data_IF_106177685109
#
_entry.id   IF_106177685109
#
_cell.length_a   1.000
_cell.length_b   1.000
_cell.length_c   1.000
_cell.angle_alpha   90.00
_cell.angle_beta   90.00
_cell.angle_gamma   90.00
#
_symmetry.space_group_name_H-M   'P 1'
#
loop_
_entity.id
_entity.type
_entity.pdbx_description
1 polymer ?
#
# COMPACT_ATOMS: atom_id res chain seq x y z
N UNK A 1 0.66 -14.16 -7.10
CA UNK A 1 0.18 -12.93 -6.76
C UNK A 1 -1.18 -13.20 -6.83
N UNK A 2 -1.70 -11.83 -6.10
CA UNK A 2 -3.30 -11.27 -6.39
C UNK A 2 -3.11 -10.24 -7.28
N UNK A 3 -3.83 -10.64 -8.26
CA UNK A 3 -3.81 -9.49 -9.49
C UNK A 3 -5.36 -9.36 -10.12
N UNK A 4 -5.43 -8.41 -10.81
CA UNK A 4 -6.67 -7.81 -11.74
C UNK A 4 -5.79 -7.35 -13.14
N UNK A 5 -6.49 -8.04 -14.00
CA UNK A 5 -5.98 -7.61 -15.58
C UNK A 5 -6.71 -6.44 -16.05
N UNK A 6 -6.26 -6.05 -17.24
CA UNK A 6 -6.86 -4.92 -17.61
C UNK A 6 -8.36 -5.57 -18.85
N UNK A 7 -8.13 -6.55 -18.47
CA UNK A 7 -9.61 -7.51 -19.25
C UNK A 7 -10.33 -8.04 -18.47
N UNK A 8 -10.58 -7.18 -17.32
CA UNK A 8 -11.42 -7.39 -15.98
C UNK A 8 -11.15 -9.26 -15.58
N UNK A 9 -10.75 -9.54 -15.24
CA UNK A 9 -9.77 -10.70 -14.57
C UNK A 9 -9.62 -11.00 -13.50
N UNK A 10 -9.51 -11.38 -12.60
CA UNK A 10 -8.63 -11.88 -10.94
C UNK A 10 -8.21 -12.86 -11.87
N UNK A 11 -6.84 -12.70 -11.15
CA UNK A 11 -5.88 -13.77 -11.38
C UNK A 11 -5.07 -14.23 -9.40
N UNK A 12 -4.83 -15.63 -9.75
CA UNK A 12 -4.57 -16.19 -8.41
C UNK A 12 -4.41 -17.68 -8.69
N UNK A 13 -3.10 -18.22 -8.30
CA UNK A 13 -2.82 -19.80 -8.40
C UNK A 13 -3.33 -20.27 -9.52
N UNK A 14 -2.69 -19.78 -10.53
CA UNK A 14 -3.04 -20.46 -12.52
C UNK A 14 -4.50 -20.06 -12.23
N UNK A 15 -5.31 -19.86 -12.14
CA UNK A 15 -6.64 -19.67 -12.13
C UNK A 15 -7.43 -18.32 -12.01
N UNK A 16 -8.30 -18.02 -12.90
CA UNK A 16 -8.74 -16.79 -13.37
C UNK A 16 -10.28 -16.75 -13.18
N UNK A 17 -10.88 -15.63 -13.49
CA UNK A 17 -12.80 -15.71 -13.00
C UNK A 17 -12.47 -13.96 -13.92
N UNK A 18 -14.18 -13.74 -14.14
CA UNK A 18 -14.70 -12.86 -14.34
C UNK A 18 -14.71 -11.54 -13.15
N UNK A 19 -14.45 -10.66 -12.98
CA UNK A 19 -15.05 -9.43 -12.23
C UNK A 19 -15.62 -8.01 -12.22
N UNK A 20 -15.00 -7.41 -13.08
CA UNK A 20 -15.36 -6.26 -13.95
C UNK A 20 -15.40 -6.23 -15.41
N UNK A 21 -16.06 -5.34 -16.24
CA UNK A 21 -15.62 -4.74 -17.07
C UNK A 21 -14.49 -4.69 -17.78
N UNK A 22 -13.84 -5.73 -18.97
CA UNK A 22 -12.75 -4.96 -20.00
C UNK A 22 -12.45 -3.70 -19.75
N UNK A 23 -10.92 -3.16 -19.25
CA UNK A 23 -10.84 -1.63 -19.24
C UNK A 23 -10.51 -1.39 -21.05
N UNK A 24 -10.94 0.09 -20.87
CA UNK A 24 -11.02 0.61 -22.54
C UNK A 24 -9.60 0.86 -22.81
N UNK A 25 -9.27 0.09 -23.68
CA UNK A 25 -7.95 0.07 -24.52
C UNK A 25 -7.56 2.03 -25.39
N UNK A 26 -6.39 2.29 -24.98
CA UNK A 26 -5.64 3.82 -25.36
C UNK A 26 -6.60 4.48 -24.52
N UNK A 27 -7.31 4.14 -23.29
CA UNK A 27 -7.86 5.16 -22.60
C UNK A 27 -7.10 5.56 -21.42
N UNK A 28 -6.85 6.18 -21.10
CA UNK A 28 -5.81 6.49 -19.62
C UNK A 28 -6.72 6.16 -18.21
N UNK A 29 -6.53 5.40 -17.53
CA UNK A 29 -7.47 4.65 -16.25
C UNK A 29 -6.63 5.00 -15.42
N UNK A 30 -7.83 4.93 -13.94
CA UNK A 30 -6.60 5.23 -12.45
C UNK A 30 -7.32 3.83 -11.76
N UNK A 31 -6.34 3.20 -11.18
CA UNK A 31 -6.53 2.55 -10.53
C UNK A 31 -6.08 2.28 -9.24
N UNK A 32 -7.54 2.44 -8.24
CA UNK A 32 -6.71 2.35 -6.78
C UNK A 32 -6.96 1.04 -6.39
N UNK A 33 -6.07 0.87 -5.16
CA UNK A 33 -6.00 -0.87 -4.23
C UNK A 33 -6.48 -0.32 -2.81
N UNK A 34 -7.40 -0.80 -2.09
CA UNK A 34 -7.56 -0.62 -0.66
C UNK A 34 -6.72 -2.50 -0.41
N UNK A 35 -5.66 -2.61 0.42
CA UNK A 35 -5.13 -3.59 1.14
C UNK A 35 -5.56 -3.90 2.65
N UNK A 36 -6.71 -4.64 3.22
CA UNK A 36 -6.83 -4.32 4.46
C UNK A 36 -6.19 -5.27 5.13
N UNK A 37 -5.15 -5.40 6.14
CA UNK A 37 -4.46 -6.62 6.50
C UNK A 37 -4.81 -7.25 7.38
N UNK A 38 -6.24 -6.54 8.17
CA UNK A 38 -7.17 -7.17 9.43
C UNK A 38 -8.13 -8.25 9.21
N UNK A 39 -8.85 -7.38 7.99
CA UNK A 39 -9.88 -8.39 7.00
C UNK A 39 -9.11 -9.40 6.32
N UNK A 40 -8.26 -9.33 5.56
CA UNK A 40 -7.53 -9.96 5.07
C UNK A 40 -7.92 -9.92 3.60
N UNK A 41 -8.57 -8.37 3.16
CA UNK A 41 -9.45 -8.27 1.92
C UNK A 41 -8.27 -7.37 0.79
N UNK A 42 -8.41 -8.18 -0.16
CA UNK A 42 -7.98 -6.87 -2.05
C UNK A 42 -8.99 -6.40 -2.09
N UNK A 43 -9.13 -4.75 -2.49
CA UNK A 43 -10.06 -4.30 -3.14
C UNK A 43 -9.77 -3.60 -4.19
N UNK A 44 -10.74 -3.42 -5.70
CA UNK A 44 -10.11 -2.79 -6.27
C UNK A 44 -10.97 -1.30 -6.33
N UNK A 45 -10.68 -0.21 -7.28
CA UNK A 45 -11.32 0.85 -7.62
C UNK A 45 -11.01 1.51 -9.45
N UNK A 46 -11.65 1.30 -9.78
CA UNK A 46 -11.81 1.72 -11.19
C UNK A 46 -12.29 3.54 -11.58
N UNK A 47 -11.21 4.15 -11.60
CA UNK A 47 -11.87 6.14 -11.62
C UNK A 47 -12.57 6.45 -10.77
N UNK A 48 -11.96 6.34 -9.77
CA UNK A 48 -12.51 6.25 -8.16
C UNK A 48 -13.41 5.50 -8.36
N UNK A 49 -14.11 4.52 -8.91
CA UNK A 49 -15.40 3.76 -8.60
C UNK A 49 -15.29 2.81 -7.95
N UNK A 50 -15.70 2.09 -6.92
CA UNK A 50 -15.12 0.48 -5.88
C UNK A 50 -15.73 -0.19 -6.86
N UNK A 51 -14.65 -1.04 -7.10
CA UNK A 51 -15.28 -2.56 -7.62
C UNK A 51 -15.88 -3.55 -6.71
N UNK A 52 -15.58 -3.63 -5.54
CA UNK A 52 -15.48 -4.29 -4.87
C UNK A 52 -14.69 -5.87 -3.86
N UNK A 53 -14.77 -5.73 -3.45
CA UNK A 53 -13.69 -7.44 -2.71
C UNK A 53 -13.57 -7.88 -3.82
N UNK A 54 -12.15 -7.98 -4.32
CA UNK A 54 -11.21 -9.02 -5.14
C UNK A 54 -10.95 -10.17 -4.61
N UNK A 55 -10.71 -10.09 -3.37
CA UNK A 55 -9.60 -11.38 -2.67
C UNK A 55 -10.08 -11.34 -1.48
N UNK A 56 -9.96 -12.87 -0.69
CA UNK A 56 -10.30 -12.37 0.67
C UNK A 56 -9.30 -13.44 1.47
N UNK A 57 -8.97 -13.15 2.48
CA UNK A 57 -8.26 -14.52 3.38
C UNK A 57 -6.92 -14.09 3.00
N UNK A 58 -6.41 -12.95 2.78
CA UNK A 58 -4.93 -12.48 2.79
C UNK A 58 -3.60 -12.43 4.39
N UNK A 59 -4.93 -12.00 5.25
CA UNK A 59 -4.22 -12.49 6.51
C UNK A 59 -3.84 -14.23 6.82
N UNK A 60 -3.99 -15.00 6.22
CA UNK A 60 -3.38 -16.43 5.96
C UNK A 60 -2.53 -16.33 5.43
N UNK A 61 -1.46 -15.37 4.87
CA UNK A 61 -0.42 -15.20 4.02
C UNK A 61 0.36 -15.24 4.84
N UNK A 62 1.30 -15.69 5.12
CA UNK A 62 2.76 -15.63 6.56
C UNK A 62 3.49 -14.58 5.73
N UNK A 63 4.09 -15.16 4.41
CA UNK A 63 4.91 -14.24 3.96
C UNK A 63 4.45 -12.86 3.55
N UNK A 64 5.36 -11.80 3.71
CA UNK A 64 4.96 -10.34 3.36
C UNK A 64 4.47 -10.07 1.90
N UNK A 65 3.38 -9.73 1.68
CA UNK A 65 2.84 -8.83 0.60
C UNK A 65 3.11 -7.59 0.20
N UNK A 66 3.87 -7.71 -0.94
CA UNK A 66 4.24 -6.32 -1.87
C UNK A 66 2.97 -5.86 -3.11
N UNK A 67 2.93 -4.66 -2.94
CA UNK A 67 2.59 -3.98 -4.37
C UNK A 67 2.89 -4.33 -5.94
N UNK A 68 2.10 -4.99 -6.53
CA UNK A 68 3.17 -5.37 -7.80
C UNK A 68 2.15 -4.45 -9.03
N UNK A 69 2.89 -4.00 -10.21
CA UNK A 69 2.10 -3.97 -11.67
C UNK A 69 2.95 -4.55 -12.57
N UNK A 70 2.61 -4.85 -13.66
CA UNK A 70 3.40 -5.42 -14.85
C UNK A 70 2.67 -4.75 -16.04
N UNK A 71 3.08 -4.37 -16.94
CA UNK A 71 2.65 -4.52 -18.37
C UNK A 71 3.80 -4.81 -19.63
N UNK A 72 2.93 -5.85 -20.38
CA UNK A 72 3.73 -6.37 -21.78
C UNK A 72 3.37 -5.44 -22.66
N UNK A 73 2.68 -4.36 -22.83
CA UNK A 73 1.80 -3.56 -24.18
C UNK A 73 2.72 -2.72 -24.62
N UNK A 74 3.01 -2.45 -25.60
CA UNK A 74 4.63 -1.71 -26.29
C UNK A 74 3.25 -0.01 -25.62
N UNK A 75 4.65 0.65 -25.40
CA UNK A 75 4.02 2.05 -25.24
C UNK A 75 3.23 2.35 -24.35
N UNK A 76 2.65 1.71 -23.28
CA UNK A 76 2.60 1.54 -22.04
C UNK A 76 3.16 2.73 -21.01
N UNK A 77 2.59 3.37 -20.04
CA UNK A 77 3.06 4.35 -18.93
C UNK A 77 2.69 3.81 -17.77
N UNK A 78 3.18 3.59 -16.53
CA UNK A 78 2.26 3.27 -15.54
C UNK A 78 3.08 4.23 -14.32
N UNK A 79 1.97 5.13 -13.50
CA UNK A 79 2.56 6.40 -12.68
C UNK A 79 1.68 6.07 -11.09
N UNK A 80 2.34 5.75 -10.37
CA UNK A 80 2.34 5.99 -8.68
C UNK A 80 1.81 7.07 -8.38
N UNK A 81 0.30 7.35 -8.35
CA UNK A 81 -0.10 8.49 -8.20
C UNK A 81 0.43 9.35 -6.70
N UNK A 82 -0.73 8.39 -5.44
CA UNK A 82 -0.50 8.63 -4.24
C UNK A 82 -0.64 6.91 -3.48
N UNK A 83 0.04 6.95 -2.50
CA UNK A 83 -0.31 5.78 -1.56
C UNK A 83 -0.65 6.50 0.17
N UNK A 84 -1.25 5.86 0.65
CA UNK A 84 -1.86 6.02 1.87
C UNK A 84 -1.74 4.95 2.50
N UNK A 85 -1.77 5.16 4.37
CA UNK A 85 -1.47 4.07 5.18
C UNK A 85 -2.98 4.67 5.99
N UNK A 86 -3.62 3.40 6.92
CA UNK A 86 -4.57 4.03 7.87
C UNK A 86 -4.06 3.36 8.94
N UNK A 87 -4.22 4.25 9.83
CA UNK A 87 -3.83 3.63 11.51
C UNK A 87 -5.17 2.70 12.04
N UNK A 88 -4.52 1.77 12.25
CA UNK A 88 -5.24 0.41 12.49
C UNK A 88 -6.25 0.38 14.17
N UNK A 89 -5.92 1.80 14.97
CA UNK A 89 -6.61 1.58 16.09
C UNK A 89 -5.97 3.51 16.79
N UNK A 90 -6.85 3.85 17.83
CA UNK A 90 -6.26 4.69 18.14
C UNK A 90 -4.73 5.04 18.76
N UNK A 91 -4.20 3.94 19.17
CA UNK A 91 -2.81 4.04 19.71
C UNK A 91 -2.12 4.05 18.75
N UNK A 92 -1.94 3.77 17.84
CA UNK A 92 -1.25 4.06 16.41
C UNK A 92 -1.32 5.49 15.90
N UNK A 93 -2.74 5.92 16.02
CA UNK A 93 -2.99 6.94 15.51
C UNK A 93 -2.10 8.45 17.01
N UNK A 94 -2.65 7.87 17.72
CA UNK A 94 -1.58 8.98 18.81
C UNK A 94 0.01 8.81 18.68
N UNK A 95 0.02 7.80 18.03
CA UNK A 95 2.02 7.18 18.12
C UNK A 95 2.48 8.08 17.01
N UNK A 96 1.63 8.15 16.05
CA UNK A 96 2.37 8.93 15.10
C UNK A 96 2.20 10.42 15.35
N UNK A 97 1.53 10.76 15.79
CA UNK A 97 1.09 12.41 16.09
C UNK A 97 2.37 12.72 16.79
N UNK A 98 2.59 11.77 18.05
CA UNK A 98 3.26 12.01 18.79
C UNK A 98 4.79 11.81 18.57
N UNK A 99 5.11 11.00 17.43
CA UNK A 99 6.61 10.59 17.07
C UNK A 99 6.36 12.14 16.39
N UNK A 100 5.86 12.39 15.16
CA UNK A 100 5.66 13.44 13.85
C UNK A 100 6.19 14.42 14.87
N UNK A 101 6.00 15.32 16.38
CA UNK A 101 6.19 16.44 17.00
C UNK A 101 7.21 15.86 18.14
N UNK A 102 7.93 14.69 18.32
CA UNK A 102 8.59 14.40 19.39
C UNK A 102 10.66 14.23 18.14
N UNK A 103 10.56 14.09 17.13
CA UNK A 103 11.16 13.82 15.85
C UNK A 103 12.54 13.66 16.13
N UNK A 104 13.06 13.39 17.67
CA UNK A 104 14.35 12.79 18.00
C UNK A 104 14.15 11.29 19.22
N UNK A 105 15.45 10.93 19.41
CA UNK A 105 15.21 10.08 20.23
C UNK A 105 15.64 10.70 21.79
N UNK A 106 16.63 11.78 21.41
CA UNK A 106 16.43 12.77 22.68
C UNK A 106 15.71 13.62 22.81
N UNK A 107 14.72 14.18 22.31
CA UNK A 107 13.54 14.67 23.02
C UNK A 107 12.27 13.52 23.75
N UNK A 108 12.68 12.53 23.19
CA UNK A 108 11.55 11.44 23.90
C UNK A 108 11.99 11.15 25.09
N UNK A 109 13.17 10.97 24.94
CA UNK A 109 14.57 10.78 26.72
C UNK A 109 13.65 11.66 27.89
N UNK A 110 13.79 12.83 27.32
CA UNK A 110 13.46 13.95 28.13
C UNK A 110 11.89 14.24 28.26
N UNK A 111 11.08 13.17 28.04
CA UNK A 111 9.65 13.15 28.30
C UNK A 111 9.24 11.90 29.44
N UNK A 112 10.51 11.93 29.92
CA UNK A 112 10.71 10.64 31.41
C UNK A 112 9.42 9.85 31.16
N UNK A 113 9.41 9.17 30.34
CA UNK A 113 7.89 7.92 29.91
C UNK A 113 8.21 6.87 30.45
N UNK A 114 7.24 6.22 31.13
CA UNK A 114 7.50 4.58 31.54
C UNK A 114 7.91 3.93 30.66
N UNK A 115 8.92 2.84 30.72
CA UNK A 115 10.06 2.27 30.00
C UNK A 115 8.80 1.64 29.02
N UNK A 116 8.22 0.94 29.06
CA UNK A 116 7.02 0.47 27.66
C UNK A 116 6.28 1.04 26.63
N UNK A 117 6.12 2.71 26.72
CA UNK A 117 5.68 3.47 26.20
C UNK A 117 6.99 4.10 25.59
N UNK A 118 8.18 4.26 26.31
CA UNK A 118 9.31 5.26 25.64
C UNK A 118 9.73 3.55 24.82
N UNK A 119 9.86 2.76 24.78
CA UNK A 119 10.26 1.60 23.93
C UNK A 119 9.62 1.79 22.62
N UNK A 120 8.15 1.95 22.90
CA UNK A 120 7.14 1.99 21.64
C UNK A 120 6.74 3.07 21.00
N UNK A 121 7.57 4.30 21.61
CA UNK A 121 7.69 5.57 20.91
C UNK A 121 8.94 5.10 20.00
N UNK A 122 10.32 4.94 20.79
CA UNK A 122 11.31 5.15 20.14
C UNK A 122 11.20 4.21 18.58
N UNK A 123 10.85 3.06 19.03
CA UNK A 123 10.53 2.32 17.47
C UNK A 123 10.51 2.57 16.51
N UNK A 124 9.25 3.50 16.94
CA UNK A 124 8.65 4.22 15.96
C UNK A 124 9.48 5.40 15.23
N UNK A 125 10.44 6.02 16.04
CA UNK A 125 11.56 6.72 15.57
C UNK A 125 12.23 6.13 14.75
N UNK A 126 12.95 5.29 14.97
CA UNK A 126 13.83 4.68 14.25
C UNK A 126 13.23 3.51 13.20
N UNK A 127 12.29 3.33 12.71
CA UNK A 127 11.87 2.76 11.80
C UNK A 127 11.42 4.15 10.70
N UNK A 128 12.49 4.23 9.50
CA UNK A 128 12.21 5.29 8.65
C UNK A 128 11.06 5.05 7.66
N UNK A 129 10.18 4.98 8.12
CA UNK A 129 9.35 5.78 7.15
C UNK A 129 9.18 6.60 5.84
N UNK A 130 10.77 7.39 5.91
CA UNK A 130 11.38 8.12 4.88
C UNK A 130 12.07 7.45 4.06
N UNK A 131 12.45 5.76 4.14
CA UNK A 131 13.09 5.11 3.13
C UNK A 131 12.36 4.25 2.74
N UNK A 132 10.95 4.03 3.26
CA UNK A 132 9.95 2.65 2.66
C UNK A 132 9.33 3.75 1.54
N UNK A 133 9.32 5.41 2.00
CA UNK A 133 8.51 5.86 0.89
C UNK A 133 9.34 7.36 0.53
N UNK A 134 10.21 6.86 -0.20
CA UNK A 134 10.51 8.10 -1.22
C UNK A 134 10.17 8.39 -2.33
N UNK A 135 9.22 9.50 -2.35
CA UNK A 135 8.55 9.79 -3.98
C UNK A 135 9.80 9.51 -4.78
N UNK A 136 9.17 8.67 -5.61
CA UNK A 136 10.01 8.28 -7.01
C UNK A 136 10.75 9.55 -7.69
N UNK A 137 11.00 10.73 -6.87
CA UNK A 137 11.32 11.94 -7.95
C UNK A 137 13.01 11.77 -8.36
N UNK A 138 14.05 10.20 -8.16
CA UNK A 138 14.97 10.21 -8.66
C UNK A 138 15.55 8.97 -9.35
N UNK A 139 14.59 7.95 -9.81
CA UNK A 139 15.25 6.74 -9.88
C UNK A 139 14.35 7.02 -11.74
N UNK A 140 15.53 6.98 -12.74
CA UNK A 140 14.47 6.93 -14.05
C UNK A 140 13.80 5.86 -14.36
N UNK A 141 13.19 6.93 -15.23
CA UNK A 141 12.00 6.42 -16.19
C UNK A 141 12.20 4.92 -16.63
N UNK A 142 11.36 3.67 -15.36
CA UNK A 142 11.24 2.59 -16.10
C UNK A 142 10.59 2.63 -16.87
N UNK A 143 10.80 2.85 -18.16
CA UNK A 143 10.36 2.20 -19.14
C UNK A 143 10.27 0.68 -19.34
N UNK A 144 9.05 -0.12 -18.90
CA UNK A 144 9.25 -1.01 -18.86
C UNK A 144 8.77 -1.17 -21.34
N UNK A 145 10.16 -1.44 -21.61
CA UNK A 145 9.41 -1.90 -23.23
C UNK A 145 8.70 -3.15 -23.15
#
# INVERSE_FOLDING_TARGET
GWGLSHKGLLWHGGKWSPFTKPFRENEPTTIGILFDGVAGTLTYYKDGQNLGVAFRGLHKCTEPLYPFVCSTAAKTEMILNEQRREFVNLQDRCRNIIVKRVKSIELLENLHLPQKIFEYLAEALMTDDSKLFQPFHQLNRVSVM
#
